data_IF_737887698507
#
_entry.id   IF_737887698507
#
_cell.length_a   1.000
_cell.length_b   1.000
_cell.length_c   1.000
_cell.angle_alpha   90.00
_cell.angle_beta   90.00
_cell.angle_gamma   90.00
#
_symmetry.space_group_name_H-M   'P 1'
#
loop_
_entity.id
_entity.type
_entity.pdbx_description
1 polymer ?
#
# COMPACT_ATOMS: atom_id res chain seq x y z
N UNK A 1 3.55 36.33 3.74
CA UNK A 1 2.80 34.71 3.02
C UNK A 1 2.63 34.19 4.22
N UNK A 2 1.42 34.12 5.35
CA UNK A 2 1.58 33.22 6.22
C UNK A 2 1.99 31.85 6.25
N UNK A 3 2.88 31.83 7.28
CA UNK A 3 3.54 30.40 7.11
C UNK A 3 2.52 29.52 7.43
N UNK A 4 1.70 28.86 7.22
CA UNK A 4 0.26 27.89 7.33
C UNK A 4 1.32 26.61 8.44
N UNK A 5 1.16 26.99 9.44
CA UNK A 5 1.75 25.54 10.47
C UNK A 5 0.79 24.53 9.90
N UNK A 6 1.03 23.32 9.49
CA UNK A 6 0.00 22.58 9.56
C UNK A 6 0.03 21.25 10.86
N UNK A 7 -1.08 21.13 11.40
CA UNK A 7 -0.87 20.56 12.82
C UNK A 7 -0.23 18.99 12.36
N UNK A 8 0.30 18.17 13.50
CA UNK A 8 0.44 16.76 13.42
C UNK A 8 -0.56 15.85 12.90
N UNK A 9 -1.61 16.33 13.39
CA UNK A 9 -3.18 15.67 12.93
C UNK A 9 -3.16 15.41 11.46
N UNK A 10 -2.85 16.88 10.67
CA UNK A 10 -3.43 17.08 9.06
C UNK A 10 -2.12 16.26 8.69
N UNK A 11 -0.96 16.45 9.26
CA UNK A 11 0.43 16.09 8.45
C UNK A 11 0.00 14.05 8.31
N UNK A 12 -0.33 13.78 9.38
CA UNK A 12 -0.67 12.54 9.96
C UNK A 12 -1.85 11.94 8.38
N UNK A 13 -2.89 12.80 8.70
CA UNK A 13 -4.14 12.66 7.57
C UNK A 13 -3.70 12.67 5.75
N UNK A 14 -2.88 13.43 5.82
CA UNK A 14 -1.96 13.46 4.50
C UNK A 14 -1.67 12.49 3.98
N UNK A 15 -0.56 11.73 4.97
CA UNK A 15 -0.13 10.43 4.66
C UNK A 15 -1.04 9.25 4.86
N UNK A 16 -1.63 9.56 5.52
CA UNK A 16 -2.94 8.27 5.84
C UNK A 16 -3.89 8.26 3.84
N UNK A 17 -4.33 9.31 3.55
CA UNK A 17 -4.80 9.90 2.43
C UNK A 17 -4.02 8.80 1.55
N UNK A 18 -2.57 9.39 1.07
CA UNK A 18 -1.52 8.72 0.12
C UNK A 18 -1.88 7.39 0.58
N UNK A 19 -1.34 6.61 1.69
CA UNK A 19 -1.11 5.10 1.71
C UNK A 19 -2.55 4.59 0.98
N UNK A 20 -3.84 5.00 1.88
CA UNK A 20 -5.09 4.32 0.46
C UNK A 20 -5.34 4.53 -0.37
N UNK A 21 -4.57 5.93 -1.15
CA UNK A 21 -4.72 5.79 -2.63
C UNK A 21 -3.59 4.53 -3.31
N UNK A 22 -2.61 4.55 -2.35
CA UNK A 22 -1.54 3.13 -2.94
C UNK A 22 -1.95 2.22 -2.51
N UNK A 23 -3.30 1.69 -1.69
CA UNK A 23 -3.58 0.50 -1.29
C UNK A 23 -4.78 0.44 -2.77
N UNK A 24 -5.55 1.38 -3.12
CA UNK A 24 -6.32 1.05 -4.33
C UNK A 24 -5.84 0.89 -5.61
N UNK A 25 -4.37 1.18 -5.47
CA UNK A 25 -3.53 1.05 -7.07
C UNK A 25 -2.89 -0.33 -6.81
N UNK A 26 -2.58 -0.81 -5.84
CA UNK A 26 -1.89 -2.09 -5.48
C UNK A 26 -3.20 -3.01 -6.01
N UNK A 27 -4.84 -2.53 -5.19
CA UNK A 27 -5.56 -3.40 -6.00
C UNK A 27 -5.73 -3.66 -7.02
N UNK A 28 -5.70 -2.70 -7.95
CA UNK A 28 -5.66 -3.05 -9.38
C UNK A 28 -4.81 -3.85 -10.19
N UNK A 29 -3.54 -3.47 -9.19
CA UNK A 29 -2.59 -4.66 -10.20
C UNK A 29 -2.40 -5.76 -9.51
N UNK A 30 -3.28 -6.27 -8.36
CA UNK A 30 -3.28 -7.76 -7.73
C UNK A 30 -5.07 -8.32 -9.03
N UNK A 31 -5.52 -7.43 -9.11
CA UNK A 31 -6.52 -7.80 -10.15
C UNK A 31 -5.92 -8.57 -11.53
N UNK A 32 -5.48 -7.45 -11.90
CA UNK A 32 -4.65 -7.13 -13.08
C UNK A 32 -3.55 -8.86 -13.06
N UNK A 33 -2.92 -9.21 -12.16
CA UNK A 33 -1.83 -10.15 -12.20
C UNK A 33 -2.68 -11.82 -11.50
N UNK A 34 -3.80 -11.60 -10.87
CA UNK A 34 -4.95 -12.77 -10.67
C UNK A 34 -5.46 -12.93 -11.88
N UNK A 35 -5.84 -12.15 -13.05
CA UNK A 35 -6.27 -12.08 -14.29
C UNK A 35 -5.32 -12.90 -15.58
N UNK A 36 -3.97 -12.35 -15.19
CA UNK A 36 -3.12 -12.93 -15.83
C UNK A 36 -2.64 -14.44 -15.93
N UNK A 37 -2.70 -14.58 -14.31
CA UNK A 37 -2.18 -16.03 -13.74
C UNK A 37 -3.33 -17.22 -14.20
N UNK A 38 -4.68 -16.87 -14.45
CA UNK A 38 -5.67 -17.42 -14.80
C UNK A 38 -5.45 -18.05 -16.34
N UNK A 39 -4.95 -16.88 -17.45
CA UNK A 39 -4.77 -17.20 -19.01
C UNK A 39 -3.46 -18.01 -19.06
N UNK A 40 -2.49 -17.47 -18.42
CA UNK A 40 -0.91 -17.93 -18.85
C UNK A 40 -0.44 -19.42 -18.58
N UNK A 41 0.66 -19.73 -19.32
CA UNK A 41 1.26 -20.75 -19.46
C UNK A 41 2.24 -20.95 -18.48
N UNK A 42 2.28 -22.45 -18.88
CA UNK A 42 3.15 -23.14 -17.18
C UNK A 42 4.90 -22.02 -17.35
N UNK A 43 5.03 -21.83 -18.37
CA UNK A 43 6.59 -20.56 -18.28
C UNK A 43 6.56 -19.24 -17.80
N UNK A 44 5.25 -18.92 -17.55
CA UNK A 44 5.26 -17.20 -17.42
C UNK A 44 4.07 -17.40 -15.78
N UNK A 45 4.10 -18.10 -15.40
CA UNK A 45 3.23 -18.59 -14.00
C UNK A 45 4.02 -18.28 -12.45
N UNK A 46 5.29 -18.68 -13.18
CA UNK A 46 6.27 -18.29 -11.38
C UNK A 46 6.56 -17.11 -12.15
N UNK A 47 6.78 -16.23 -12.63
CA UNK A 47 7.05 -14.37 -12.44
C UNK A 47 5.58 -13.75 -12.50
N UNK A 48 4.59 -14.46 -12.81
CA UNK A 48 2.98 -13.99 -11.95
C UNK A 48 2.94 -13.68 -10.65
N UNK A 49 3.18 -15.21 -10.34
CA UNK A 49 2.98 -15.32 -8.87
C UNK A 49 3.90 -14.45 -8.08
N UNK A 50 5.40 -14.35 -8.37
CA UNK A 50 6.32 -13.31 -7.44
C UNK A 50 5.62 -11.95 -7.58
N UNK A 51 5.03 -11.41 -9.00
CA UNK A 51 4.37 -10.41 -9.08
C UNK A 51 2.84 -9.71 -7.99
N UNK A 52 1.68 -11.32 -8.05
CA UNK A 52 0.81 -11.16 -6.80
C UNK A 52 1.77 -11.05 -5.48
N UNK A 53 2.44 -11.68 -4.81
CA UNK A 53 3.21 -11.99 -3.62
C UNK A 53 3.75 -10.51 -3.36
N UNK A 54 4.57 -9.88 -4.59
CA UNK A 54 5.27 -8.66 -4.08
C UNK A 54 4.20 -7.27 -4.20
N UNK A 55 3.00 -7.22 -4.73
CA UNK A 55 2.08 -6.64 -4.23
C UNK A 55 1.03 -6.34 -3.01
N UNK A 56 1.01 -7.41 -2.66
CA UNK A 56 0.35 -8.18 -1.81
C UNK A 56 1.35 -7.70 -0.23
N UNK A 57 2.43 -7.89 -0.18
CA UNK A 57 3.20 -7.20 0.46
C UNK A 57 3.27 -6.13 0.84
N UNK A 58 3.35 -5.31 -0.76
CA UNK A 58 3.29 -3.98 -0.20
C UNK A 58 1.60 -3.09 -0.03
N UNK A 59 0.60 -4.36 -0.54
CA UNK A 59 -0.84 -3.61 0.16
C UNK A 59 -0.49 -3.88 1.86
N UNK A 60 -0.14 -5.04 2.40
CA UNK A 60 -0.12 -5.02 3.46
C UNK A 60 1.11 -4.40 4.42
N UNK A 61 2.18 -4.06 4.15
CA UNK A 61 3.20 -2.93 4.48
C UNK A 61 1.91 -1.66 4.78
N UNK A 62 1.37 -0.75 3.66
CA UNK A 62 1.12 0.26 3.87
C UNK A 62 -0.58 -0.41 4.94
N UNK A 63 -1.25 -1.21 4.97
CA UNK A 63 -2.40 -1.35 5.47
C UNK A 63 -1.42 -1.14 7.24
N UNK A 64 -0.72 -1.92 7.51
CA UNK A 64 0.02 -1.40 8.55
C UNK A 64 0.46 0.17 8.88
N UNK A 65 1.49 0.40 8.47
CA UNK A 65 1.26 1.64 8.73
C UNK A 65 0.69 2.28 8.76
N UNK A 66 -0.68 2.33 7.84
CA UNK A 66 -2.25 3.40 8.32
C UNK A 66 -2.43 2.94 9.47
N UNK A 67 -2.65 1.74 10.18
CA UNK A 67 -2.74 1.31 11.76
C UNK A 67 -2.08 2.12 12.53
N UNK A 68 -0.76 2.20 12.09
CA UNK A 68 -0.23 2.83 13.04
C UNK A 68 -0.10 4.11 13.25
N UNK A 69 -0.34 5.26 11.77
CA UNK A 69 -0.58 6.47 12.45
C UNK A 69 -2.30 6.82 12.68
N UNK A 70 -3.02 6.13 12.90
CA UNK A 70 -4.27 6.35 13.03
C UNK A 70 -3.93 5.74 14.91
N UNK A 71 -3.07 4.96 15.12
CA UNK A 71 -2.75 4.91 16.72
C UNK A 71 -2.81 6.20 17.53
N UNK A 72 -2.50 5.95 18.72
CA UNK A 72 -1.58 6.93 19.67
C UNK A 72 -0.88 7.26 19.71
N UNK A 73 0.37 5.81 19.57
CA UNK A 73 1.95 5.56 19.45
C UNK A 73 2.08 5.38 18.21
N UNK A 74 3.53 5.26 17.90
CA UNK A 74 3.91 4.48 16.49
C UNK A 74 4.78 3.50 17.25
N UNK A 75 5.18 2.23 16.38
CA UNK A 75 6.14 1.26 17.48
C UNK A 75 7.39 1.95 17.12
N UNK A 76 7.87 1.14 18.44
CA UNK A 76 9.66 1.21 18.92
C UNK A 76 10.39 1.94 17.47
N UNK A 77 10.02 1.31 16.43
CA UNK A 77 10.73 1.17 15.43
C UNK A 77 11.37 2.91 15.05
N UNK A 78 9.78 3.89 15.02
CA UNK A 78 9.76 4.69 14.70
C UNK A 78 10.24 5.95 15.47
#
# INVERSE_FOLDING_TARGET
>A
MTSRTISLQDKKQIVIDFLLKCNVYSDQMLDKYTEQSSQSDSKDQAAIQQKIHDWTSYHDFNAYAIEELTGEELDDWF
#
